data_IF_931535908809
#
_entry.id   IF_931535908809
#
_cell.length_a   1.000
_cell.length_b   1.000
_cell.length_c   1.000
_cell.angle_alpha   90.00
_cell.angle_beta   90.00
_cell.angle_gamma   90.00
#
_symmetry.space_group_name_H-M   'P 1'
#
loop_
_entity.id
_entity.type
_entity.pdbx_description
1 polymer ?
#
# COMPACT_ATOMS: atom_id res chain seq x y z
N UNK A 1 25.62 -9.60 -8.99
CA UNK A 1 24.92 -10.15 -7.29
C UNK A 1 24.31 -8.70 -6.57
N UNK A 2 23.30 -8.11 -6.12
CA UNK A 2 23.00 -6.99 -6.03
C UNK A 2 23.18 -6.19 -4.71
N UNK A 3 23.94 -5.43 -4.30
CA UNK A 3 24.18 -4.73 -2.69
C UNK A 3 23.76 -3.60 -2.14
N UNK A 4 23.45 -3.59 -1.31
CA UNK A 4 22.58 -2.28 -0.24
C UNK A 4 22.84 -1.07 -1.50
N UNK A 5 23.89 -0.61 -1.74
CA UNK A 5 24.48 0.40 -2.48
C UNK A 5 23.34 0.44 -4.11
N UNK A 6 22.87 -0.86 -4.34
CA UNK A 6 22.03 -0.76 -5.55
C UNK A 6 20.63 -0.19 -5.66
N UNK A 7 20.39 0.01 -4.19
CA UNK A 7 18.74 0.43 -3.91
C UNK A 7 18.87 1.68 -3.77
N UNK A 8 17.92 2.49 -4.53
CA UNK A 8 17.12 3.59 -3.72
C UNK A 8 16.36 3.78 -3.36
N UNK A 9 16.00 4.50 -2.18
CA UNK A 9 14.73 4.30 -1.25
C UNK A 9 13.95 5.30 -1.69
N UNK A 10 12.56 5.79 -1.77
CA UNK A 10 11.58 6.67 -2.27
C UNK A 10 10.57 6.75 -1.19
N UNK A 11 10.93 7.71 -0.32
CA UNK A 11 9.76 8.16 1.26
C UNK A 11 8.71 9.05 0.56
N UNK A 12 7.70 8.74 0.11
CA UNK A 12 6.52 9.84 0.02
C UNK A 12 6.01 10.55 1.36
N UNK A 13 5.93 12.06 1.43
CA UNK A 13 5.28 12.54 3.49
C UNK A 13 4.44 13.79 2.19
N UNK A 14 3.61 13.93 3.72
CA UNK A 14 3.04 15.36 3.38
C UNK A 14 2.47 15.26 4.87
N UNK A 15 3.07 16.54 5.28
CA UNK A 15 2.20 17.35 6.70
C UNK A 15 2.80 16.19 8.06
N UNK A 16 3.98 15.54 8.02
CA UNK A 16 4.34 14.24 8.99
C UNK A 16 5.29 14.42 9.02
N UNK A 17 6.30 15.45 9.36
CA UNK A 17 7.66 15.71 9.44
C UNK A 17 8.14 14.86 11.18
N UNK A 18 7.75 14.90 11.98
CA UNK A 18 8.19 13.99 12.98
C UNK A 18 7.58 12.91 12.81
N UNK A 19 6.74 12.01 12.39
CA UNK A 19 6.44 11.02 11.66
C UNK A 19 7.76 10.77 10.83
N UNK A 20 8.16 11.25 10.31
CA UNK A 20 9.40 10.69 9.02
C UNK A 20 10.81 10.96 9.74
N UNK A 21 10.97 12.16 10.49
CA UNK A 21 11.88 12.03 11.67
C UNK A 21 12.05 10.50 12.00
N UNK A 22 11.30 10.27 12.62
CA UNK A 22 11.37 8.82 12.99
C UNK A 22 11.80 7.78 12.51
N UNK A 23 11.09 7.61 11.20
CA UNK A 23 11.26 6.77 9.86
C UNK A 23 12.91 6.99 9.41
N UNK A 24 13.64 8.26 9.45
CA UNK A 24 14.71 8.39 8.94
C UNK A 24 15.87 7.79 10.54
N UNK A 25 15.39 8.50 11.37
CA UNK A 25 16.38 7.89 12.65
C UNK A 25 16.53 5.86 12.97
N UNK A 26 15.29 5.82 12.39
CA UNK A 26 15.36 4.42 12.14
C UNK A 26 16.46 3.51 10.80
N UNK A 27 16.32 4.76 9.68
CA UNK A 27 17.25 4.29 8.65
C UNK A 27 18.65 4.59 8.79
N UNK A 28 19.19 5.72 9.84
CA UNK A 28 20.58 5.93 10.03
C UNK A 28 21.67 4.47 9.51
N UNK A 29 21.18 3.21 10.35
CA UNK A 29 22.01 2.76 10.48
C UNK A 29 22.72 2.17 9.18
N UNK A 30 21.75 2.34 8.13
CA UNK A 30 21.29 2.14 6.33
C UNK A 30 22.39 3.08 5.82
N UNK A 31 22.19 4.06 5.70
CA UNK A 31 22.31 5.78 5.15
C UNK A 31 23.24 5.43 4.00
N UNK A 32 24.39 4.54 5.41
CA UNK A 32 25.68 4.91 4.22
C UNK A 32 25.81 4.02 3.44
N UNK A 33 25.32 2.62 3.42
CA UNK A 33 24.76 1.54 2.73
C UNK A 33 24.90 1.69 1.74
N UNK A 34 22.89 2.33 1.23
CA UNK A 34 22.27 2.24 0.37
C UNK A 34 22.76 3.48 -0.48
N UNK A 35 22.24 3.72 -1.87
CA UNK A 35 22.48 4.35 -3.34
C UNK A 35 22.49 6.04 -2.32
N UNK A 36 20.87 6.46 -2.72
CA UNK A 36 20.46 6.86 -2.06
C UNK A 36 19.14 6.95 -0.92
N UNK A 37 18.60 7.90 -0.56
CA UNK A 37 16.81 8.06 -0.15
C UNK A 37 16.70 9.41 -0.51
N UNK A 38 15.23 9.29 -1.10
CA UNK A 38 14.96 10.60 -2.05
C UNK A 38 13.44 10.73 -1.30
N UNK A 39 13.14 12.00 -0.40
CA UNK A 39 12.41 12.44 0.16
C UNK A 39 10.96 13.48 -0.94
N UNK A 40 10.22 12.82 -0.94
CA UNK A 40 9.30 13.54 -1.99
C UNK A 40 7.94 13.99 -1.04
N UNK A 41 8.51 15.31 -0.75
CA UNK A 41 7.05 16.08 -0.10
C UNK A 41 6.37 16.32 -0.48
N UNK A 42 5.01 16.93 0.13
CA UNK A 42 4.17 17.33 -0.18
C UNK A 42 3.32 18.18 0.71
N UNK A 43 3.84 18.53 1.65
CA UNK A 43 3.61 19.09 2.67
C UNK A 43 3.04 20.69 1.78
N UNK A 44 2.15 21.54 3.25
CA UNK A 44 2.13 22.94 2.90
C UNK A 44 3.24 23.94 3.56
N UNK A 45 3.97 23.12 5.16
CA UNK A 45 4.65 23.89 5.58
C UNK A 45 6.13 23.69 5.11
N UNK A 46 7.05 24.23 6.13
CA UNK A 46 8.46 23.99 5.63
C UNK A 46 9.23 23.22 6.57
N UNK A 47 8.77 22.11 7.69
CA UNK A 47 9.50 21.26 8.27
C UNK A 47 9.72 20.21 7.88
N UNK A 48 9.21 19.39 7.15
CA UNK A 48 10.22 18.41 6.32
C UNK A 48 11.55 19.23 5.86
N UNK A 49 10.92 20.16 5.29
CA UNK A 49 12.00 20.53 4.35
C UNK A 49 13.30 21.16 5.34
N UNK A 50 13.24 21.70 6.49
CA UNK A 50 14.04 22.02 7.43
C UNK A 50 14.95 20.93 8.18
N UNK A 51 13.36 19.89 8.58
CA UNK A 51 14.18 18.37 8.72
C UNK A 51 15.52 18.30 8.17
N UNK A 52 15.01 17.40 6.60
CA UNK A 52 16.18 17.30 5.76
C UNK A 52 17.19 17.83 5.65
N UNK A 53 17.33 19.22 5.54
CA UNK A 53 18.31 20.37 5.79
C UNK A 53 19.21 20.53 6.81
N UNK A 54 18.69 20.42 7.82
CA UNK A 54 19.44 19.80 9.18
C UNK A 54 20.45 18.49 9.25
N UNK A 55 19.31 17.76 9.18
CA UNK A 55 20.34 15.99 8.79
C UNK A 55 21.64 16.26 8.03
N UNK A 56 22.18 17.30 7.03
CA UNK A 56 23.28 17.55 6.21
C UNK A 56 24.15 16.06 5.65
N UNK A 57 22.97 15.28 5.39
CA UNK A 57 23.41 14.03 5.09
C UNK A 57 23.23 14.30 3.23
N UNK A 58 24.52 13.61 2.10
CA UNK A 58 24.27 13.98 1.06
C UNK A 58 23.76 12.83 -0.10
N UNK A 59 23.42 11.93 0.94
CA UNK A 59 22.26 10.50 0.24
C UNK A 59 21.13 10.93 0.42
N UNK A 60 20.48 11.83 0.78
CA UNK A 60 19.59 12.00 1.17
C UNK A 60 19.22 13.32 0.25
N UNK A 61 17.82 12.90 -0.98
CA UNK A 61 17.92 13.97 -1.41
C UNK A 61 16.41 14.10 -1.77
N UNK A 62 15.92 15.35 -0.99
CA UNK A 62 14.43 16.41 -1.03
C UNK A 62 14.02 16.82 -2.06
N UNK A 63 12.81 16.37 -2.76
CA UNK A 63 11.73 16.79 -3.41
C UNK A 63 10.74 17.76 -3.24
N UNK A 64 10.04 18.83 -3.19
CA UNK A 64 8.72 19.26 -3.27
C UNK A 64 7.90 19.33 -4.13
N UNK A 65 6.60 18.66 -4.18
CA UNK A 65 5.33 18.86 -4.93
C UNK A 65 4.39 19.44 -4.19
N UNK A 66 3.70 20.33 -4.93
CA UNK A 66 2.38 20.81 -4.85
C UNK A 66 0.92 20.49 -4.26
N UNK A 67 1.04 19.18 -4.96
CA UNK A 67 0.04 18.20 -5.21
C UNK A 67 0.15 17.09 -4.68
N UNK A 68 -0.63 17.07 -3.29
CA UNK A 68 -0.45 15.76 -2.17
C UNK A 68 -1.39 14.94 -3.10
N UNK A 69 -0.54 13.97 -3.62
CA UNK A 69 -0.98 12.29 -4.21
C UNK A 69 0.00 11.61 -3.99
N UNK A 70 0.20 10.17 -3.44
CA UNK A 70 1.00 9.30 -3.22
C UNK A 70 1.45 8.64 -4.43
N UNK A 71 0.59 8.30 -5.67
CA UNK A 71 0.82 7.75 -6.99
C UNK A 71 1.40 9.02 -7.67
N UNK A 72 1.32 10.37 -7.37
CA UNK A 72 2.21 11.29 -8.03
C UNK A 72 3.43 11.17 -7.35
N UNK A 73 3.66 11.24 -6.15
CA UNK A 73 4.86 11.56 -5.67
C UNK A 73 5.93 9.79 -5.69
N UNK A 74 5.45 8.93 -5.63
CA UNK A 74 6.12 8.07 -6.13
C UNK A 74 6.76 7.82 -7.58
N UNK A 75 5.63 7.63 -8.48
CA UNK A 75 5.91 8.28 -10.02
C UNK A 75 7.31 9.20 -10.11
N UNK A 76 7.14 10.31 -9.37
CA UNK A 76 8.06 11.37 -9.27
C UNK A 76 9.20 10.26 -9.06
N UNK A 77 9.51 10.08 -7.53
CA UNK A 77 10.51 9.75 -7.34
C UNK A 77 11.22 8.54 -8.54
N UNK A 78 10.03 7.40 -8.92
CA UNK A 78 11.13 6.56 -10.26
C UNK A 78 11.33 7.18 -11.33
N UNK A 79 11.06 8.84 -11.69
CA UNK A 79 12.02 9.28 -12.23
C UNK A 79 13.12 9.90 -12.17
N UNK A 80 13.47 10.36 -10.52
CA UNK A 80 14.50 11.23 -10.56
C UNK A 80 15.30 10.08 -9.55
N UNK A 81 14.81 8.66 -9.50
CA UNK A 81 16.14 8.20 -8.67
C UNK A 81 17.89 7.86 -9.55
N UNK A 82 18.70 7.63 -9.17
CA UNK A 82 19.91 7.83 -9.58
C UNK A 82 19.87 6.57 -11.07
N UNK A 83 21.06 6.90 -11.78
CA UNK A 83 21.06 6.06 -13.27
C UNK A 83 21.84 4.94 -12.35
N UNK A 84 22.18 4.82 -11.43
CA UNK A 84 23.28 3.55 -10.90
C UNK A 84 22.27 2.43 -9.96
N UNK A 85 21.07 3.17 -9.58
CA UNK A 85 20.14 2.49 -8.98
C UNK A 85 19.96 0.98 -9.99
N UNK A 86 19.59 -0.17 -9.29
CA UNK A 86 18.99 -1.26 -9.56
C UNK A 86 17.85 -2.08 -8.91
N UNK A 87 17.36 -1.34 -7.72
CA UNK A 87 16.21 -1.73 -6.98
C UNK A 87 16.01 -0.60 -6.57
N UNK A 88 14.68 0.08 -6.67
CA UNK A 88 13.74 0.78 -6.08
C UNK A 88 12.74 0.49 -4.51
N UNK A 89 13.12 0.94 -3.51
CA UNK A 89 12.30 0.75 -2.46
C UNK A 89 11.61 1.56 -2.81
N UNK A 90 10.08 1.39 -2.15
CA UNK A 90 9.26 2.62 -1.65
C UNK A 90 9.13 2.08 0.21
N UNK A 91 9.09 3.05 0.73
CA UNK A 91 8.77 3.16 2.00
C UNK A 91 7.86 4.35 2.54
N UNK A 92 6.96 4.23 3.89
CA UNK A 92 6.14 4.89 3.91
C UNK A 92 6.83 6.04 4.80
N UNK A 93 6.35 6.89 5.23
CA UNK A 93 6.75 7.92 6.50
C UNK A 93 7.05 7.46 7.91
N UNK A 94 6.00 6.68 7.98
CA UNK A 94 5.53 6.19 9.76
C UNK A 94 6.07 4.50 9.36
N UNK A 95 7.45 4.19 9.41
CA UNK A 95 8.02 3.32 9.45
C UNK A 95 9.03 2.69 9.86
N UNK A 96 9.46 1.46 10.52
CA UNK A 96 10.85 1.42 11.43
C UNK A 96 11.23 -0.01 10.64
N UNK A 97 11.90 0.30 9.17
CA UNK A 97 13.00 -1.04 8.87
C UNK A 97 13.64 -1.55 9.95
N UNK A 98 13.75 -3.11 10.22
CA UNK A 98 14.73 -3.77 11.36
C UNK A 98 16.16 -3.48 10.64
N UNK A 99 17.67 -3.79 11.72
CA UNK A 99 18.97 -3.69 11.37
C UNK A 99 19.36 -4.51 10.07
N UNK A 100 18.67 -5.62 9.78
CA UNK A 100 18.93 -6.33 8.43
C UNK A 100 17.96 -6.58 7.02
N UNK A 101 17.05 -5.43 7.61
CA UNK A 101 16.01 -5.03 6.32
C UNK A 101 16.49 -5.39 4.97
N UNK A 102 17.45 -3.94 4.54
CA UNK A 102 17.44 -4.23 3.03
C UNK A 102 19.13 -5.57 2.62
N UNK A 103 19.37 -5.85 3.38
CA UNK A 103 20.40 -7.02 3.14
C UNK A 103 19.64 -8.59 2.97
N UNK A 104 18.20 -8.20 3.77
CA UNK A 104 17.13 -9.68 3.37
C UNK A 104 17.01 -9.38 2.16
N UNK A 105 16.11 -8.19 1.63
CA UNK A 105 15.52 -7.78 0.63
C UNK A 105 16.39 -8.21 -0.34
N UNK A 106 17.88 -7.91 -0.26
CA UNK A 106 18.77 -8.46 -1.56
C UNK A 106 18.76 -9.58 -1.43
N UNK A 107 19.14 -10.16 -0.32
CA UNK A 107 18.92 -11.93 -0.98
C UNK A 107 17.93 -12.67 -1.49
N UNK A 108 16.70 -12.15 -1.54
CA UNK A 108 15.81 -12.58 -2.34
C UNK A 108 15.83 -12.42 -3.35
N UNK A 109 16.55 -11.13 -3.97
CA UNK A 109 16.48 -10.99 -5.87
C UNK A 109 17.63 -11.63 -6.05
N UNK A 110 18.87 -11.86 -4.92
CA UNK A 110 19.86 -12.97 -5.47
C UNK A 110 19.65 -14.34 -5.29
N UNK A 111 18.77 -14.60 -5.05
CA UNK A 111 18.58 -16.54 -4.68
C UNK A 111 17.72 -16.61 -6.61
N UNK A 112 17.16 -15.44 -7.16
CA UNK A 112 16.21 -15.67 -8.44
C UNK A 112 16.71 -14.73 -9.32
N UNK A 113 16.76 -14.95 -10.51
CA UNK A 113 17.05 -13.40 -11.28
C UNK A 113 15.37 -13.49 -11.71
N UNK A 114 14.29 -14.38 -11.66
CA UNK A 114 12.81 -14.12 -12.18
C UNK A 114 12.14 -12.97 -11.37
N UNK A 115 12.79 -12.88 -9.98
CA UNK A 115 12.54 -12.17 -9.00
C UNK A 115 12.05 -10.42 -9.27
N UNK A 116 10.94 -10.23 -9.65
CA UNK A 116 10.90 -8.69 -9.63
C UNK A 116 10.50 -7.77 -8.85
N UNK A 117 9.61 -8.75 -7.86
CA UNK A 117 9.59 -8.01 -6.21
C UNK A 117 9.84 -8.57 -4.82
N UNK A 118 10.12 -7.97 -4.35
CA UNK A 118 10.37 -8.45 -3.05
C UNK A 118 9.64 -7.49 -1.74
N UNK A 119 8.68 -7.75 -0.76
CA UNK A 119 8.37 -6.93 0.35
C UNK A 119 9.17 -7.76 1.74
N UNK A 120 9.17 -6.79 2.92
CA UNK A 120 9.24 -7.27 4.00
C UNK A 120 7.96 -7.87 4.43
N UNK A 121 8.63 -8.35 6.12
CA UNK A 121 7.18 -8.71 6.52
C UNK A 121 6.94 -7.75 8.30
N UNK A 122 5.55 -7.52 8.16
CA UNK A 122 5.21 -6.92 9.61
C UNK A 122 4.28 -7.93 10.07
N UNK A 123 5.00 -8.46 11.31
CA UNK A 123 4.41 -9.24 12.32
C UNK A 123 3.17 -9.25 12.48
N UNK A 124 1.74 -9.77 12.67
CA UNK A 124 0.48 -9.20 12.53
C UNK A 124 0.12 -10.56 13.53
N UNK A 125 -0.70 -10.07 15.00
CA UNK A 125 -1.02 -10.91 16.25
C UNK A 125 -2.95 -10.77 15.93
N UNK A 126 -3.50 -11.49 16.17
CA UNK A 126 -5.06 -11.83 16.38
C UNK A 126 -4.97 -12.16 18.12
N UNK A 127 -4.92 -11.00 19.02
CA UNK A 127 -4.67 -11.20 20.26
C UNK A 127 -5.96 -11.65 21.32
N UNK A 128 -6.88 -11.55 20.56
CA UNK A 128 -8.53 -11.85 21.08
C UNK A 128 -9.43 -12.68 20.02
N UNK A 129 -10.26 -13.73 20.80
CA UNK A 129 -11.61 -13.78 20.08
C UNK A 129 -12.34 -13.32 19.38
N UNK A 130 -12.79 -12.15 20.01
CA UNK A 130 -13.27 -12.00 18.60
C UNK A 130 -12.58 -11.07 17.17
N UNK A 131 -11.49 -10.69 17.13
CA UNK A 131 -10.25 -10.70 16.07
C UNK A 131 -10.50 -11.98 14.84
N UNK A 132 -10.64 -13.14 16.05
CA UNK A 132 -10.51 -14.28 15.38
C UNK A 132 -11.87 -14.65 14.32
N UNK A 133 -13.19 -14.03 15.36
CA UNK A 133 -13.93 -14.26 14.43
C UNK A 133 -14.39 -13.65 13.53
N UNK A 134 -14.25 -12.26 13.82
CA UNK A 134 -14.00 -11.25 12.52
C UNK A 134 -13.10 -11.59 11.43
N UNK A 135 -12.02 -12.36 11.61
CA UNK A 135 -11.14 -13.31 10.63
C UNK A 135 -11.66 -14.10 9.65
N UNK A 136 -12.90 -14.46 10.61
CA UNK A 136 -13.32 -16.05 9.71
C UNK A 136 -14.73 -15.43 9.08
N UNK A 137 -15.19 -14.35 9.83
CA UNK A 137 -16.42 -13.87 8.87
C UNK A 137 -16.08 -12.90 7.74
N UNK A 138 -14.91 -12.42 7.24
CA UNK A 138 -14.06 -11.56 6.47
C UNK A 138 -13.59 -12.43 5.43
N UNK A 139 -13.04 -13.43 5.80
CA UNK A 139 -12.69 -15.04 4.79
C UNK A 139 -13.96 -15.71 4.42
N UNK A 140 -15.33 -15.80 4.82
CA UNK A 140 -16.26 -16.15 4.33
C UNK A 140 -16.86 -15.31 3.52
N UNK A 141 -17.15 -13.94 3.47
CA UNK A 141 -17.23 -12.76 2.39
C UNK A 141 -15.86 -12.65 1.36
N UNK A 142 -15.33 -13.15 0.94
CA UNK A 142 -14.29 -12.85 0.29
C UNK A 142 -13.49 -11.15 0.85
N UNK A 143 -13.47 -10.90 2.59
CA UNK A 143 -12.61 -9.78 2.41
C UNK A 143 -11.45 -9.57 2.87
N UNK A 144 -10.90 -8.71 3.04
CA UNK A 144 -9.17 -8.91 3.41
C UNK A 144 -9.13 -9.19 4.73
N UNK A 145 -8.41 -10.49 4.48
CA UNK A 145 -8.20 -10.99 5.86
C UNK A 145 -6.93 -11.89 6.44
N UNK A 146 -6.48 -12.02 7.57
CA UNK A 146 -5.55 -12.82 7.55
C UNK A 146 -5.37 -14.49 7.38
N UNK A 147 -4.39 -14.88 6.82
CA UNK A 147 -4.38 -16.49 6.37
C UNK A 147 -2.63 -16.69 6.63
N UNK A 148 -2.80 -17.87 6.86
CA UNK A 148 -1.45 -18.45 7.59
C UNK A 148 -0.58 -19.04 5.42
N UNK A 149 0.25 -18.31 5.54
CA UNK A 149 1.46 -18.12 4.25
C UNK A 149 0.69 -18.07 3.20
N UNK A 150 -0.26 -16.99 2.96
CA UNK A 150 -0.70 -16.62 2.02
C UNK A 150 -0.77 -15.07 1.51
N UNK A 151 -0.72 -14.10 0.42
CA UNK A 151 -0.43 -13.45 0.32
C UNK A 151 -1.02 -13.01 -1.41
N UNK A 152 -2.72 -13.40 -1.16
CA UNK A 152 -3.38 -13.42 -2.88
C UNK A 152 -4.06 -12.16 -3.03
N UNK A 153 -4.65 -11.99 -4.05
CA UNK A 153 -5.95 -11.34 -4.63
C UNK A 153 -7.15 -12.34 -4.42
N UNK A 154 -8.39 -12.05 -3.71
CA UNK A 154 -9.49 -12.83 -3.86
C UNK A 154 -10.55 -11.81 -4.20
N UNK A 155 -10.78 -10.60 -3.61
CA UNK A 155 -11.80 -10.18 -4.46
C UNK A 155 -11.33 -8.18 -4.86
N UNK A 156 -11.92 -7.32 -5.27
CA UNK A 156 -11.84 -6.42 -4.80
C UNK A 156 -11.58 -5.44 -3.91
N UNK A 157 -12.56 -6.00 -2.63
CA UNK A 157 -12.41 -5.60 -1.24
C UNK A 157 -11.78 -7.15 -0.23
N UNK A 158 -11.06 -7.72 -1.17
CA UNK A 158 -10.21 -9.09 -0.34
C UNK A 158 -8.88 -9.02 -0.99
N UNK A 159 -7.86 -9.09 0.22
CA UNK A 159 -6.58 -9.76 -0.23
C UNK A 159 -6.15 -10.40 1.52
N UNK A 160 -5.57 -11.66 1.26
CA UNK A 160 -4.76 -11.98 1.98
C UNK A 160 -3.40 -11.49 2.77
N UNK A 161 -3.16 -11.66 3.60
CA UNK A 161 -1.55 -11.19 4.66
C UNK A 161 -1.55 -12.31 5.10
N UNK A 162 0.01 -12.80 5.38
CA UNK A 162 0.52 -13.93 6.42
C UNK A 162 -0.12 -13.35 7.84
N UNK A 163 -0.55 -14.47 8.47
CA UNK A 163 -0.66 -14.22 10.71
C UNK A 163 0.80 -14.57 10.83
N UNK A 164 1.26 -15.74 10.44
CA UNK A 164 3.06 -16.18 10.98
C UNK A 164 3.56 -16.23 9.66
N UNK A 165 4.75 -16.01 9.40
CA UNK A 165 5.71 -15.91 8.12
C UNK A 165 7.01 -16.86 8.76
N UNK A 166 7.34 -18.04 8.66
CA UNK A 166 8.97 -18.80 8.40
C UNK A 166 9.31 -19.07 7.86
N UNK A 167 8.81 -18.75 6.25
CA UNK A 167 9.85 -18.71 4.73
C UNK A 167 9.33 -17.88 3.88
N UNK A 168 10.07 -17.59 2.97
CA UNK A 168 10.01 -16.51 2.03
C UNK A 168 8.03 -17.75 1.05
N UNK A 169 7.28 -16.34 0.75
CA UNK A 169 6.43 -16.78 -0.01
C UNK A 169 6.12 -16.16 -1.18
N UNK A 170 5.25 -16.55 -2.39
CA UNK A 170 4.73 -16.26 -3.44
C UNK A 170 3.62 -15.19 -2.85
N UNK A 171 4.16 -13.87 -3.39
CA UNK A 171 2.91 -12.95 -3.22
C UNK A 171 2.12 -12.47 -4.45
N UNK A 172 0.91 -11.93 -4.81
CA UNK A 172 0.06 -11.32 -5.41
C UNK A 172 0.31 -9.78 -6.03
N UNK A 173 0.44 -9.22 -4.30
CA UNK A 173 0.76 -8.08 -3.84
C UNK A 173 1.50 -7.56 -2.92
N UNK A 174 2.05 -6.53 -2.87
CA UNK A 174 2.94 -6.03 -1.65
C UNK A 174 2.50 -5.13 -0.77
N UNK A 175 2.15 -5.05 0.50
CA UNK A 175 1.99 -3.38 1.21
C UNK A 175 2.49 -2.31 0.66
N UNK A 176 1.83 -1.13 0.44
CA UNK A 176 2.29 0.12 0.30
C UNK A 176 3.52 0.62 0.86
N UNK A 177 3.73 0.27 2.05
CA UNK A 177 5.04 1.04 3.26
C UNK A 177 5.98 0.30 3.08
N UNK A 178 6.08 -1.37 2.28
CA UNK A 178 6.78 -2.06 2.11
C UNK A 178 7.59 -3.26 0.81
N UNK A 179 7.50 -2.15 -0.17
CA UNK A 179 7.41 -2.80 -1.58
C UNK A 179 9.29 -2.22 -1.83
N UNK A 180 9.88 -3.72 -2.50
CA UNK A 180 10.94 -3.16 -3.23
C UNK A 180 10.45 -3.95 -4.67
N UNK A 181 11.52 -3.16 -5.96
CA UNK A 181 11.08 -3.40 -7.19
C UNK A 181 12.77 -3.30 -8.08
N UNK A 182 12.62 -4.45 -8.63
CA UNK A 182 13.67 -4.30 -9.83
C UNK A 182 13.39 -2.77 -10.83
N UNK A 183 14.42 -2.24 -10.83
CA UNK A 183 14.34 -0.39 -11.43
C UNK A 183 14.19 -1.01 -12.93
N UNK A 184 14.60 -2.00 -13.65
CA UNK A 184 13.56 -3.06 -14.85
C UNK A 184 12.39 -2.59 -15.21
N UNK A 185 11.88 -3.09 -14.29
CA UNK A 185 10.09 -2.93 -14.19
C UNK A 185 9.67 -1.45 -14.64
N UNK A 186 9.98 -0.45 -14.38
CA UNK A 186 9.32 0.96 -14.65
C UNK A 186 9.79 1.58 -16.03
N UNK A 187 11.14 0.87 -16.62
CA UNK A 187 11.73 1.26 -17.98
C UNK A 187 10.67 0.29 -18.55
N UNK A 188 9.85 -0.62 -18.87
CA UNK A 188 9.08 -1.48 -19.23
C UNK A 188 7.88 -0.57 -19.29
N UNK A 189 7.28 0.93 -18.58
CA UNK A 189 6.52 1.49 -18.58
C UNK A 189 5.31 1.58 -17.25
N UNK A 190 5.97 0.41 -16.70
CA UNK A 190 5.20 0.30 -15.48
C UNK A 190 4.92 1.57 -14.68
N UNK A 191 4.02 1.92 -14.11
CA UNK A 191 3.64 3.25 -13.09
C UNK A 191 2.40 3.00 -12.39
N UNK A 192 2.64 3.91 -10.73
CA UNK A 192 1.19 3.68 -10.46
C UNK A 192 0.51 4.90 -11.17
N UNK A 193 -0.94 4.47 -10.73
CA UNK A 193 -2.22 5.06 -11.70
C UNK A 193 -2.37 6.27 -11.27
N UNK A 194 -2.00 7.28 -11.99
CA UNK A 194 -2.47 8.86 -12.22
C UNK A 194 -4.25 8.99 -11.56
N UNK A 195 -5.00 8.08 -11.79
CA UNK A 195 -6.03 8.23 -11.25
C UNK A 195 -6.58 7.98 -10.03
N UNK A 196 -5.35 7.71 -9.33
CA UNK A 196 -6.01 7.02 -8.02
C UNK A 196 -5.04 8.38 -7.15
N UNK A 197 -5.66 9.36 -7.14
CA UNK A 197 -5.40 10.71 -7.03
C UNK A 197 -5.94 10.50 -5.16
N UNK A 198 -4.98 11.64 -4.52
CA UNK A 198 -4.79 12.40 -3.44
C UNK A 198 -4.51 10.90 -2.65
N UNK A 199 -4.92 10.97 -1.19
CA UNK A 199 -5.17 9.87 -0.15
C UNK A 199 -6.04 8.56 -1.07
N UNK A 200 -5.34 7.36 -1.19
CA UNK A 200 -6.21 5.94 -1.55
C UNK A 200 -5.54 4.65 -1.00
N UNK A 201 -6.26 4.03 -1.08
CA UNK A 201 -6.52 2.71 -0.57
C UNK A 201 -6.16 1.19 -1.67
N UNK A 202 -5.81 1.43 -2.62
CA UNK A 202 -5.62 0.86 -3.31
C UNK A 202 -4.63 0.93 -4.82
N UNK A 203 -3.69 1.88 -4.24
CA UNK A 203 -2.31 2.06 -5.32
C UNK A 203 -1.26 1.03 -5.16
N UNK A 204 -1.19 0.43 -3.78
CA UNK A 204 -0.01 -0.47 -4.05
C UNK A 204 -0.42 -1.62 -4.60
N UNK A 205 -2.05 -2.35 -3.84
CA UNK A 205 -2.84 -3.69 -4.28
C UNK A 205 -2.87 -3.40 -5.71
N UNK A 206 -2.98 -2.53 -6.79
CA UNK A 206 -3.32 -1.99 -8.25
C UNK A 206 -1.80 -2.38 -8.74
N UNK A 207 -0.63 -1.16 -8.37
CA UNK A 207 0.48 -1.53 -9.08
C UNK A 207 0.97 -3.02 -8.75
N UNK A 208 1.17 -3.99 -7.78
CA UNK A 208 1.73 -4.80 -7.54
C UNK A 208 1.03 -6.04 -8.14
N UNK A 209 -0.44 -6.12 -8.01
CA UNK A 209 -0.87 -7.03 -8.72
C UNK A 209 -0.75 -6.68 -10.31
N UNK A 210 -0.83 -5.85 -11.03
CA UNK A 210 -0.16 -5.59 -12.49
C UNK A 210 1.26 -6.00 -13.10
N UNK A 211 2.21 -6.05 -11.68
CA UNK A 211 3.19 -6.69 -11.79
C UNK A 211 3.28 -7.54 -12.06
N UNK A 212 2.81 -8.41 -11.36
CA UNK A 212 2.36 -10.18 -10.81
C UNK A 212 1.54 -10.67 -11.95
N UNK A 213 0.52 -10.00 -12.46
CA UNK A 213 -0.06 -10.36 -13.83
C UNK A 213 0.63 -10.65 -14.76
N UNK A 214 1.53 -9.36 -15.14
CA UNK A 214 3.00 -9.39 -16.33
C UNK A 214 4.37 -10.11 -16.09
N UNK A 215 4.52 -10.31 -14.86
CA UNK A 215 5.64 -11.12 -14.70
C UNK A 215 5.05 -12.48 -13.96
N UNK A 216 4.20 -13.10 -13.56
CA UNK A 216 3.47 -14.06 -13.43
C UNK A 216 3.80 -14.58 -12.01
N UNK A 217 3.55 -16.14 -11.19
CA UNK A 217 3.51 -16.55 -10.21
C UNK A 217 5.13 -16.63 -9.92
N UNK A 218 5.57 -16.53 -8.94
CA UNK A 218 6.61 -16.20 -8.18
C UNK A 218 7.81 -15.62 -8.23
N UNK A 219 6.96 -14.50 -9.56
CA UNK A 219 7.72 -13.14 -9.26
C UNK A 219 7.71 -11.94 -8.29
N UNK A 220 7.20 -12.61 -7.26
CA UNK A 220 6.94 -11.44 -5.79
C UNK A 220 7.05 -12.48 -4.91
N UNK A 221 7.66 -11.58 -3.60
CA UNK A 221 8.47 -12.22 -2.85
C UNK A 221 8.03 -11.75 -1.65
N UNK A 222 7.25 -12.17 -0.09
CA UNK A 222 7.29 -11.97 0.81
C UNK A 222 8.40 -12.38 1.57
N UNK A 223 9.16 -11.92 1.95
CA UNK A 223 10.55 -12.94 2.80
C UNK A 223 9.73 -12.16 4.60
N UNK A 224 10.18 -13.16 5.50
CA UNK A 224 10.09 -13.25 7.02
C UNK A 224 10.99 -12.40 7.53
N UNK A 225 12.15 -12.57 7.11
CA UNK A 225 13.52 -12.14 7.74
C UNK A 225 14.00 -10.50 7.25
N UNK A 226 13.13 -9.83 6.18
CA UNK A 226 13.24 -8.50 6.35
C UNK A 226 11.97 -7.86 7.48
N UNK A 227 12.46 -7.69 8.61
CA UNK A 227 11.81 -7.60 9.03
C UNK A 227 11.24 -5.60 9.22
N UNK A 228 10.06 -5.47 9.00
CA UNK A 228 9.47 -3.90 9.30
C UNK A 228 7.93 -3.59 10.49
N UNK A 229 8.06 -2.69 10.91
CA UNK A 229 6.81 -1.89 11.93
C UNK A 229 6.45 -0.97 10.90
N UNK A 230 5.48 -1.11 10.96
CA UNK A 230 3.83 -0.02 10.46
C UNK A 230 3.50 0.87 11.61
N UNK A 231 4.00 1.96 11.85
CA UNK A 231 3.34 2.66 13.21
C UNK A 231 2.10 2.95 12.84
N UNK A 232 1.36 2.99 11.26
CA UNK A 232 -0.02 3.49 11.20
C UNK A 232 -0.10 5.12 11.67
N UNK A 233 0.29 6.16 11.37
CA UNK A 233 0.26 7.44 11.83
C UNK A 233 -1.45 7.50 11.58
N UNK A 234 -1.73 8.44 12.58
CA UNK A 234 -3.67 9.48 12.34
C UNK A 234 -3.18 10.24 12.08
N UNK A 235 -1.91 10.67 11.95
CA UNK A 235 -1.67 12.16 10.94
C UNK A 235 -2.33 12.72 9.41
N UNK A 236 -2.94 13.81 9.27
CA UNK A 236 -3.74 13.44 7.71
C UNK A 236 -4.66 12.78 7.11
N UNK A 237 -5.46 12.12 7.93
CA UNK A 237 -6.22 10.88 7.44
C UNK A 237 -7.46 11.93 7.02
N UNK A 238 -8.21 11.41 5.95
CA UNK A 238 -9.36 11.73 5.56
C UNK A 238 -10.74 11.62 6.70
N UNK A 239 -11.82 13.13 6.74
CA UNK A 239 -12.55 12.99 7.31
C UNK A 239 -13.68 11.77 7.00
N UNK A 240 -14.15 10.42 8.18
CA UNK A 240 -15.02 9.59 7.86
C UNK A 240 -15.93 9.32 6.79
N UNK A 241 -17.06 10.54 6.32
CA UNK A 241 -16.90 10.48 5.01
C UNK A 241 -16.45 10.48 3.90
N UNK A 242 -15.50 11.14 4.01
CA UNK A 242 -14.41 11.39 2.39
C UNK A 242 -13.85 10.02 2.31
N UNK A 243 -13.63 9.40 3.30
CA UNK A 243 -12.63 8.08 3.36
C UNK A 243 -13.49 7.19 2.78
N UNK A 244 -15.00 6.71 3.32
CA UNK A 244 -16.07 6.24 2.65
C UNK A 244 -16.21 5.81 1.21
N UNK A 245 -16.29 7.11 0.71
CA UNK A 245 -16.10 7.31 -0.95
C UNK A 245 -15.22 7.04 -1.16
N UNK A 246 -13.80 7.62 -0.98
CA UNK A 246 -12.71 7.08 -1.28
C UNK A 246 -12.16 5.67 -1.10
N UNK A 247 -12.37 4.74 -0.20
CA UNK A 247 -12.53 3.35 -0.48
C UNK A 247 -13.86 2.71 -1.06
N UNK A 248 -14.55 3.32 -1.22
CA UNK A 248 -15.53 2.69 -2.28
C UNK A 248 -15.47 2.47 -3.44
N UNK A 249 -15.38 3.98 -3.96
CA UNK A 249 -14.57 4.02 -5.04
C UNK A 249 -13.24 3.23 -5.80
N UNK A 250 -12.21 3.12 -4.99
CA UNK A 250 -11.23 2.57 -5.23
C UNK A 250 -10.92 1.01 -5.42
N UNK A 251 -11.91 0.47 -4.44
CA UNK A 251 -12.41 -1.11 -4.69
C UNK A 251 -13.46 -1.19 -5.55
N UNK A 252 -14.20 -0.35 -6.55
CA UNK A 252 -14.89 -0.53 -7.42
C UNK A 252 -14.22 -0.31 -8.88
N UNK A 253 -12.90 0.92 -9.11
CA UNK A 253 -12.48 0.84 -9.71
C UNK A 253 -11.72 -0.17 -10.13
N UNK A 254 -10.86 -0.55 -8.86
CA UNK A 254 -9.68 -2.25 -8.60
C UNK A 254 -10.81 -2.86 -9.30
N UNK A 255 -12.00 -3.16 -9.13
CA UNK A 255 -12.89 -4.16 -9.48
C UNK A 255 -12.93 -4.10 -11.13
N UNK A 256 -13.26 -2.98 -11.97
CA UNK A 256 -13.31 -2.74 -12.79
C UNK A 256 -12.29 -2.85 -14.15
N UNK A 257 -11.26 -2.52 -13.38
CA UNK A 257 -9.69 -2.49 -13.66
C UNK A 257 -9.15 -3.61 -14.04
N UNK A 258 -8.94 -4.58 -12.71
CA UNK A 258 -8.06 -5.94 -12.43
C UNK A 258 -9.14 -6.95 -12.74
N UNK A 259 -10.03 -7.04 -12.30
CA UNK A 259 -11.00 -8.48 -11.96
C UNK A 259 -12.06 -8.82 -12.76
N UNK A 260 -12.65 -7.80 -13.63
CA UNK A 260 -14.19 -8.22 -14.04
C UNK A 260 -13.84 -8.64 -15.07
N UNK A 261 -13.65 -9.85 -15.38
CA UNK A 261 -13.60 -10.78 -16.74
C UNK A 261 -14.52 -11.84 -16.66
N UNK A 262 -15.20 -11.86 -16.04
CA UNK A 262 -15.98 -13.50 -16.16
C UNK A 262 -17.28 -13.69 -15.25
N UNK A 263 -17.81 -14.41 -14.95
CA UNK A 263 -19.40 -14.55 -14.16
C UNK A 263 -18.64 -14.88 -12.86
N UNK A 264 -18.33 -15.52 -12.60
CA UNK A 264 -17.62 -16.07 -11.59
C UNK A 264 -17.08 -14.84 -10.50
N UNK A 265 -15.89 -13.99 -11.21
CA UNK A 265 -15.66 -12.39 -10.69
C UNK A 265 -16.87 -11.53 -10.49
N UNK A 266 -17.75 -11.48 -10.84
CA UNK A 266 -19.05 -10.37 -10.65
C UNK A 266 -19.25 -11.50 -9.72
N UNK A 267 -19.94 -12.23 -9.56
CA UNK A 267 -20.40 -13.31 -8.88
C UNK A 267 -19.31 -13.15 -6.95
N UNK A 268 -18.05 -13.26 -7.05
CA UNK A 268 -17.74 -12.67 -5.78
C UNK A 268 -17.15 -11.53 -5.38
N UNK A 269 -17.37 -10.38 -6.71
CA UNK A 269 -17.59 -9.11 -6.51
C UNK A 269 -18.85 -8.62 -5.38
N UNK A 270 -20.13 -9.06 -6.00
CA UNK A 270 -21.40 -8.69 -5.24
C UNK A 270 -21.40 -10.05 -3.53
N UNK A 271 -20.93 -10.88 -3.85
CA UNK A 271 -20.71 -11.36 -2.44
C UNK A 271 -20.04 -10.59 -1.30
N UNK A 272 -18.90 -10.41 -2.11
CA UNK A 272 -18.36 -9.66 -0.53
C UNK A 272 -18.61 -7.84 -0.89
N UNK A 273 -19.85 -7.41 -1.66
CA UNK A 273 -20.50 -6.58 -1.46
C UNK A 273 -21.27 -6.49 -0.28
N UNK A 274 -22.46 -8.02 -0.37
CA UNK A 274 -23.14 -8.20 0.83
C UNK A 274 -22.89 -8.68 1.86
N UNK A 275 -21.13 -9.12 2.07
CA UNK A 275 -20.22 -9.35 3.44
C UNK A 275 -20.57 -7.94 4.03
N UNK A 276 -19.67 -6.83 3.56
CA UNK A 276 -19.17 -6.03 4.14
C UNK A 276 -20.99 -5.14 4.63
N UNK A 277 -21.79 -5.09 4.00
CA UNK A 277 -22.86 -4.42 4.26
C UNK A 277 -23.35 -5.26 5.19
N UNK A 278 -23.54 -6.53 5.36
CA UNK A 278 -23.86 -7.25 6.76
C UNK A 278 -22.71 -7.02 7.39
N UNK A 279 -21.52 -6.65 7.59
CA UNK A 279 -20.72 -6.90 9.28
C UNK A 279 -20.89 -5.33 9.31
N UNK A 280 -21.00 -4.28 8.62
CA UNK A 280 -21.55 -2.91 8.72
C UNK A 280 -22.74 -2.83 10.01
N UNK A 281 -23.72 -3.16 9.27
CA UNK A 281 -25.23 -3.46 9.77
C UNK A 281 -25.00 -4.26 11.36
N UNK A 282 -24.37 -5.20 11.30
CA UNK A 282 -23.87 -6.24 12.45
C UNK A 282 -22.88 -5.18 13.51
N UNK A 283 -22.01 -4.44 12.94
CA UNK A 283 -21.23 -3.58 13.81
C UNK A 283 -22.00 -2.66 14.35
N UNK A 284 -23.09 -1.84 13.76
CA UNK A 284 -24.17 -1.08 14.24
C UNK A 284 -25.05 -1.53 15.17
N UNK A 285 -25.60 -2.65 14.72
CA UNK A 285 -26.62 -3.68 16.17
C UNK A 285 -26.00 -4.14 17.48
N UNK A 286 -24.93 -4.49 17.13
CA UNK A 286 -23.36 -4.78 18.52
C UNK A 286 -23.25 -4.09 18.78
N UNK A 287 -22.98 -2.72 18.44
CA UNK A 287 -22.42 -1.41 19.05
C UNK A 287 -23.20 -0.17 18.87
N UNK A 288 -24.52 -0.06 19.08
CA UNK A 288 -25.29 1.47 18.57
C UNK A 288 -24.62 2.61 19.40
N UNK A 289 -23.92 3.13 18.78
CA UNK A 289 -23.22 4.24 18.88
C UNK A 289 -23.39 5.32 17.64
N UNK A 290 -23.35 6.87 17.74
CA UNK A 290 -23.31 7.27 17.04
C UNK A 290 -22.08 7.49 15.73
N UNK A 291 -21.40 6.95 16.38
CA UNK A 291 -19.63 7.04 15.16
C UNK A 291 -20.24 5.54 14.45
N UNK A 292 -20.97 4.34 14.30
CA UNK A 292 -21.23 3.20 13.86
C UNK A 292 -22.37 3.47 12.82
N UNK A 293 -23.32 4.49 13.28
CA UNK A 293 -24.45 5.10 12.94
C UNK A 293 -23.79 5.57 11.30
N UNK A 294 -22.92 6.86 11.38
CA UNK A 294 -22.07 7.85 10.56
C UNK A 294 -21.41 7.06 9.61
N UNK A 295 -20.84 5.93 10.35
CA UNK A 295 -19.81 4.49 9.21
C UNK A 295 -20.53 3.82 8.46
N UNK A 296 -22.02 3.66 9.37
CA UNK A 296 -23.11 2.70 7.88
C UNK A 296 -23.78 3.42 6.92
N UNK A 297 -24.33 5.38 7.21
CA UNK A 297 -24.77 6.13 6.78
C UNK A 297 -23.63 6.69 5.55
N UNK A 298 -22.38 6.76 5.79
CA UNK A 298 -21.42 7.16 4.68
C UNK A 298 -21.14 5.77 3.46
N UNK A 299 -21.33 4.70 3.94
CA UNK A 299 -21.19 3.43 3.33
C UNK A 299 -22.53 2.97 2.69
N UNK A 300 -23.41 3.91 2.79
CA UNK A 300 -24.44 3.50 1.85
C UNK A 300 -24.75 4.52 0.88
N UNK A 301 -24.10 5.95 1.16
CA UNK A 301 -24.17 6.61 0.44
C UNK A 301 -23.46 6.63 -0.46
N UNK A 302 -22.32 6.07 0.08
CA UNK A 302 -20.62 5.75 -0.98
C UNK A 302 -21.34 4.67 -2.26
N UNK A 303 -21.75 3.77 -1.71
CA UNK A 303 -21.85 2.48 -2.25
C UNK A 303 -22.50 3.19 -3.62
N UNK A 304 -24.34 3.76 -3.38
CA UNK A 304 -24.95 4.20 -3.77
C UNK A 304 -24.65 5.54 -4.87
N UNK A 305 -23.25 6.16 -4.40
CA UNK A 305 -22.24 7.28 -5.49
C UNK A 305 -22.23 6.51 -6.27
N UNK A 306 -21.42 5.43 -6.06
CA UNK A 306 -20.26 4.23 -7.11
C UNK A 306 -21.53 3.02 -7.97
N UNK A 307 -22.56 3.22 -7.13
CA UNK A 307 -23.39 2.40 -8.28
C UNK A 307 -24.09 3.71 -9.92
N UNK A 308 -24.37 4.52 -9.31
CA UNK A 308 -24.76 5.71 -10.12
C UNK A 308 -24.16 6.10 -11.00
N UNK A 309 -22.53 5.92 -10.89
CA UNK A 309 -21.67 6.20 -11.43
C UNK A 309 -20.79 5.72 -11.95
N UNK A 310 -21.24 4.64 -12.07
CA UNK A 310 -20.39 3.10 -12.19
C UNK A 310 -19.30 3.79 -13.85
N UNK A 311 -20.25 4.09 -15.05
CA UNK A 311 -19.36 4.34 -15.83
C UNK A 311 -18.38 5.65 -16.02
N UNK A 312 -18.65 6.71 -15.09
CA UNK A 312 -17.43 7.40 -14.80
C UNK A 312 -16.08 6.56 -13.62
N UNK A 313 -16.52 5.67 -13.12
CA UNK A 313 -15.53 5.09 -12.37
C UNK A 313 -14.42 4.05 -13.20
N UNK A 314 -14.84 3.57 -14.11
CA UNK A 314 -14.64 2.73 -15.23
C UNK A 314 -13.72 3.25 -16.31
N UNK A 315 -13.91 4.92 -16.24
CA UNK A 315 -13.65 5.49 -17.39
C UNK A 315 -11.87 6.32 -16.33
N UNK A 316 -12.10 5.56 -14.79
CA UNK A 316 -10.84 6.73 -14.26
C UNK A 316 -11.35 7.80 -13.67
N UNK A 317 -12.44 8.51 -13.48
CA UNK A 317 -13.05 9.42 -12.96
C UNK A 317 -13.43 9.80 -11.79
N UNK A 318 -12.46 9.58 -10.49
CA UNK A 318 -12.46 8.62 -9.41
C UNK A 318 -12.81 10.08 -8.31
N UNK A 319 -12.62 10.86 -8.45
CA UNK A 319 -12.71 12.08 -7.60
C UNK A 319 -13.53 13.24 -7.99
N UNK A 320 -14.16 12.58 -8.61
CA UNK A 320 -15.83 14.13 -8.91
C UNK A 320 -16.88 14.35 -7.82
N UNK A 321 -16.39 13.37 -6.37
CA UNK A 321 -17.39 13.59 -5.38
C UNK A 321 -16.97 15.16 -4.60
N UNK A 322 -18.24 15.58 -4.20
CA UNK A 322 -18.33 16.27 -3.01
C UNK A 322 -18.63 15.81 -2.16
N UNK A 323 -17.99 15.62 -0.68
CA UNK A 323 -18.25 15.39 0.74
C UNK A 323 -17.52 16.40 1.28
#
# INVERSE_FOLDING_TARGET
MFREKDISVIIPTYNRAEDLKETLDSLKPHISKLNEILIIDQSKDDKTKKLIKNLRNKKIRYFHLDIPSITIARNFGIKNVSKDSKLICFLDDDVTPGNNYFSEIIDVFNKNQKIKAAGGYQIINLNNTFQKLENVAKKIFFLRHFEKDKARIISAYGNTYPLSLKRNISSQWLPGFNMCYRKEIFKNGMKFDKNLLGYTIAEDIDFSYRVYKKYGPKSMIITPFAKIVHRASQVERYPTKRMSYVNQIDHFYFYFKNLNRNLKEKLIFAWSLFGITLLRLGNLILKPNKINFLKFIYYIESLSYCILNIKKIKNGKLRDFKV
#
